data_IF_869672001165
#
_entry.id   IF_869672001165
#
_cell.length_a   1.000
_cell.length_b   1.000
_cell.length_c   1.000
_cell.angle_alpha   90.00
_cell.angle_beta   90.00
_cell.angle_gamma   90.00
#
_symmetry.space_group_name_H-M   'P 1'
#
loop_
_entity.id
_entity.type
_entity.pdbx_description
1 polymer ?
#
# COMPACT_ATOMS: atom_id res chain seq x y z
N UNK A 1 74.21 10.61 10.35
CA UNK A 1 73.25 11.36 10.82
C UNK A 1 72.00 10.31 11.83
N UNK A 2 72.15 10.30 12.56
CA UNK A 2 70.98 9.71 13.57
C UNK A 2 69.89 9.81 13.71
N UNK A 3 68.75 10.29 12.92
CA UNK A 3 67.45 10.32 13.45
C UNK A 3 67.13 9.98 15.04
N UNK A 4 66.84 10.95 15.41
CA UNK A 4 66.36 11.03 17.05
C UNK A 4 65.06 10.26 17.07
N UNK A 5 64.91 9.15 17.47
CA UNK A 5 63.16 9.01 17.32
C UNK A 5 62.29 9.72 18.38
N UNK A 6 61.62 10.54 18.10
CA UNK A 6 60.97 11.20 18.48
C UNK A 6 59.76 10.67 19.01
N UNK A 7 59.13 9.81 20.11
CA UNK A 7 57.90 9.22 20.27
C UNK A 7 56.76 10.69 20.22
N UNK A 8 56.39 10.25 18.84
CA UNK A 8 54.88 10.62 18.92
C UNK A 8 54.36 10.12 19.54
N UNK A 9 53.79 10.15 20.78
CA UNK A 9 52.19 9.39 21.27
C UNK A 9 51.68 10.15 20.73
N UNK A 10 50.56 9.80 20.14
CA UNK A 10 49.62 10.21 19.85
C UNK A 10 48.04 9.61 21.36
N UNK A 11 47.88 10.97 22.26
CA UNK A 11 47.27 10.83 23.73
C UNK A 11 46.13 9.64 23.49
N UNK A 12 46.30 8.43 23.83
CA UNK A 12 45.29 7.69 23.82
C UNK A 12 45.19 6.19 22.57
N UNK A 13 46.61 6.36 21.74
CA UNK A 13 46.48 5.28 21.45
C UNK A 13 47.49 5.05 20.84
N UNK A 14 47.72 3.56 21.53
CA UNK A 14 49.18 2.69 21.63
C UNK A 14 49.88 1.88 20.20
N UNK A 15 50.30 3.45 19.92
CA UNK A 15 50.68 3.12 18.27
C UNK A 15 51.58 3.85 18.51
N UNK A 16 53.33 2.81 18.32
CA UNK A 16 54.59 3.89 18.12
C UNK A 16 54.71 4.24 16.89
N UNK A 17 55.68 4.98 16.88
CA UNK A 17 56.19 5.84 15.33
C UNK A 17 56.79 4.41 13.90
N UNK A 18 57.11 3.29 14.67
CA UNK A 18 57.47 2.15 13.57
C UNK A 18 56.34 1.59 13.38
N UNK A 19 55.50 1.82 13.68
CA UNK A 19 54.10 0.64 13.87
C UNK A 19 53.29 2.10 13.13
N UNK A 20 53.21 3.12 12.93
CA UNK A 20 52.28 3.82 12.01
C UNK A 20 53.22 4.13 10.93
N UNK A 21 54.82 4.35 10.45
CA UNK A 21 55.58 3.87 9.02
C UNK A 21 55.02 2.83 8.70
N UNK A 22 54.67 1.52 9.24
CA UNK A 22 54.66 0.26 8.32
C UNK A 22 52.86 0.84 8.22
N UNK A 23 52.31 0.84 8.78
CA UNK A 23 50.98 1.43 8.27
C UNK A 23 50.83 2.36 7.33
N UNK A 24 51.90 3.57 7.08
CA UNK A 24 51.81 4.42 5.84
C UNK A 24 52.25 3.52 4.42
N UNK A 25 53.02 2.65 4.60
CA UNK A 25 53.76 1.93 3.75
C UNK A 25 52.90 0.95 3.14
N UNK A 26 52.04 0.17 3.95
CA UNK A 26 50.75 -0.82 3.59
C UNK A 26 50.04 -0.20 2.81
N UNK A 27 49.18 1.53 3.62
CA UNK A 27 48.68 2.08 2.66
C UNK A 27 48.79 2.42 1.31
N UNK A 28 49.86 2.88 1.19
CA UNK A 28 50.72 3.27 -0.01
C UNK A 28 50.64 2.16 -1.37
N UNK A 29 51.35 0.92 -0.61
CA UNK A 29 51.03 -0.41 -0.98
C UNK A 29 49.31 -0.40 -1.86
N UNK A 30 48.57 -0.15 -0.61
CA UNK A 30 47.12 -1.09 -0.91
C UNK A 30 46.60 0.03 -2.24
N UNK A 31 47.24 1.50 -2.07
CA UNK A 31 46.54 2.78 -3.07
C UNK A 31 47.13 2.37 -4.63
N UNK A 32 48.71 1.80 -4.53
CA UNK A 32 49.62 1.52 -5.98
C UNK A 32 49.76 2.70 -6.75
N UNK A 33 49.29 2.55 -7.88
CA UNK A 33 49.35 3.33 -8.91
C UNK A 33 48.71 4.62 -8.77
N UNK A 34 47.90 4.45 -7.84
CA UNK A 34 46.94 6.15 -7.43
C UNK A 34 48.44 6.97 -6.67
N UNK A 35 48.88 6.72 -6.06
CA UNK A 35 50.39 7.05 -5.21
C UNK A 35 51.35 7.34 -6.09
N UNK A 36 51.32 6.58 -7.07
CA UNK A 36 52.65 7.61 -8.69
C UNK A 36 52.71 8.28 -8.68
N UNK A 37 53.72 9.55 -8.88
CA UNK A 37 54.06 11.01 -9.19
C UNK A 37 53.13 11.76 -8.19
N UNK A 38 52.94 11.52 -7.48
CA UNK A 38 52.16 12.88 -6.55
C UNK A 38 53.13 13.25 -5.65
N UNK A 39 53.16 14.32 -5.65
CA UNK A 39 53.91 15.43 -4.83
C UNK A 39 53.31 15.24 -2.99
N UNK A 40 54.46 15.38 -2.33
CA UNK A 40 54.25 15.21 -0.73
C UNK A 40 52.74 16.26 -0.37
N UNK A 41 52.59 16.89 -1.09
CA UNK A 41 50.82 17.72 -0.64
C UNK A 41 49.67 17.08 -1.22
N UNK A 42 50.20 16.40 -2.45
CA UNK A 42 48.70 15.37 -2.48
C UNK A 42 48.53 14.33 -2.42
N UNK A 43 49.84 13.76 -2.22
CA UNK A 43 49.95 12.51 -1.31
C UNK A 43 49.12 12.53 0.15
N UNK A 44 49.47 13.99 1.10
CA UNK A 44 48.94 14.12 2.63
C UNK A 44 47.20 14.27 2.18
N UNK A 45 47.12 14.81 0.85
CA UNK A 45 45.34 15.30 0.91
C UNK A 45 44.68 14.11 0.47
N UNK A 46 45.49 12.88 0.01
CA UNK A 46 45.00 11.45 -0.53
C UNK A 46 44.82 10.83 0.83
N UNK A 47 45.51 10.79 1.87
CA UNK A 47 45.67 10.03 3.27
C UNK A 47 44.05 10.77 3.70
N UNK A 48 44.52 12.29 3.80
CA UNK A 48 43.27 12.27 4.67
C UNK A 48 42.05 12.10 3.85
N UNK A 49 41.89 12.04 2.54
CA UNK A 49 40.76 11.89 2.40
C UNK A 49 40.23 10.33 2.59
N UNK A 50 41.07 9.35 2.56
CA UNK A 50 41.16 7.99 2.67
C UNK A 50 40.64 7.91 4.12
N UNK A 51 41.79 8.32 4.95
CA UNK A 51 40.90 8.41 6.69
C UNK A 51 39.56 8.50 7.15
N UNK A 52 39.07 10.17 6.18
CA UNK A 52 37.83 10.55 6.64
C UNK A 52 36.96 9.73 6.00
N UNK A 53 37.10 8.78 4.84
CA UNK A 53 36.64 7.83 4.20
C UNK A 53 36.27 6.65 5.25
N UNK A 54 37.20 5.96 5.69
CA UNK A 54 37.26 5.18 6.38
C UNK A 54 36.82 5.49 8.07
N UNK A 55 36.61 6.36 8.98
CA UNK A 55 36.05 7.25 10.01
C UNK A 55 34.60 7.02 9.21
N UNK A 56 34.41 7.58 7.97
CA UNK A 56 32.86 7.55 8.07
C UNK A 56 32.61 6.10 7.79
N UNK A 57 33.06 5.54 7.21
CA UNK A 57 32.71 3.83 6.98
C UNK A 57 32.48 3.14 8.69
N UNK A 58 33.41 3.20 9.40
CA UNK A 58 33.60 2.74 10.77
C UNK A 58 32.14 3.31 11.83
N UNK A 59 31.90 4.56 11.83
CA UNK A 59 30.76 5.62 11.95
C UNK A 59 29.62 4.43 11.62
N UNK A 60 29.45 4.40 10.15
CA UNK A 60 28.27 4.02 9.42
C UNK A 60 28.61 2.49 10.08
N UNK A 61 29.43 1.50 10.17
CA UNK A 61 29.45 0.28 10.73
C UNK A 61 29.11 0.32 12.39
N UNK A 62 29.39 1.13 12.97
CA UNK A 62 28.73 0.56 14.52
C UNK A 62 27.39 1.69 14.76
N UNK A 63 26.98 2.13 13.78
CA UNK A 63 25.16 2.86 13.68
C UNK A 63 24.46 1.90 12.40
N UNK A 64 24.48 0.68 12.79
CA UNK A 64 24.04 -0.77 11.99
C UNK A 64 22.42 -0.89 12.71
N UNK A 65 21.20 0.24 11.92
CA UNK A 65 20.05 -0.50 11.99
C UNK A 65 20.16 -1.78 11.13
N UNK A 66 19.32 -2.62 11.99
CA UNK A 66 18.60 -4.20 11.09
C UNK A 66 17.92 -3.64 10.55
N UNK A 67 17.38 -4.45 9.21
CA UNK A 67 15.82 -4.30 8.33
C UNK A 67 14.98 -4.44 9.57
N UNK A 68 14.73 -5.78 10.36
CA UNK A 68 13.60 -5.62 11.55
C UNK A 68 13.71 -4.52 12.27
N UNK A 69 14.48 -3.51 12.98
CA UNK A 69 14.66 -2.67 13.52
C UNK A 69 13.57 -1.52 13.20
N UNK A 70 14.21 -1.34 11.51
CA UNK A 70 13.67 -0.66 10.65
C UNK A 70 12.22 -0.44 10.14
N UNK A 71 12.11 -1.93 9.77
CA UNK A 71 10.77 -2.35 9.18
C UNK A 71 9.63 -1.64 10.34
N UNK A 72 9.51 -2.65 11.66
CA UNK A 72 8.95 -2.00 12.86
C UNK A 72 9.02 -0.75 13.11
N UNK A 73 10.12 0.14 13.22
CA UNK A 73 9.64 1.66 13.42
C UNK A 73 9.38 2.29 12.75
N UNK A 74 9.76 1.68 11.24
CA UNK A 74 8.49 2.76 9.97
C UNK A 74 7.00 2.25 9.95
N UNK A 75 6.89 0.99 11.03
CA UNK A 75 5.52 0.78 11.64
C UNK A 75 4.97 1.18 12.04
N UNK A 76 5.61 2.12 13.53
CA UNK A 76 4.85 2.68 14.36
C UNK A 76 5.18 3.89 13.97
N UNK A 77 6.26 4.74 12.96
CA UNK A 77 5.57 5.65 12.82
C UNK A 77 4.02 6.44 12.08
N UNK A 78 3.84 5.47 11.44
CA UNK A 78 2.67 4.93 11.26
C UNK A 78 1.25 4.55 11.86
N UNK A 79 1.56 5.12 12.95
CA UNK A 79 0.76 4.29 14.05
C UNK A 79 -0.80 5.72 14.05
N UNK A 80 -0.55 6.96 13.45
CA UNK A 80 -1.83 7.55 13.17
C UNK A 80 -2.70 7.11 12.19
N UNK A 81 -2.19 6.10 11.49
CA UNK A 81 -2.90 5.68 9.91
C UNK A 81 -4.20 4.34 10.18
N UNK A 82 -4.80 4.40 9.69
CA UNK A 82 -6.57 3.17 9.46
C UNK A 82 -5.37 2.31 9.74
N UNK A 83 -6.93 1.28 11.01
CA UNK A 83 -6.45 -0.16 11.49
C UNK A 83 -6.06 -0.95 10.47
N UNK A 84 -7.07 -1.12 9.30
CA UNK A 84 -6.39 -1.78 8.16
C UNK A 84 -5.20 -1.49 7.49
N UNK A 85 -4.90 -0.22 6.83
CA UNK A 85 -3.46 0.29 6.56
C UNK A 85 -2.33 -0.40 7.58
N UNK A 86 -2.32 0.09 8.85
CA UNK A 86 -1.26 -1.26 9.99
C UNK A 86 -1.50 -2.23 9.79
N UNK A 87 -2.72 -2.75 10.05
CA UNK A 87 -2.84 -4.39 9.71
C UNK A 87 -2.11 -5.20 8.51
N UNK A 88 -2.21 -3.99 7.05
CA UNK A 88 -1.85 -4.73 6.12
C UNK A 88 -0.15 -4.83 6.19
N UNK A 89 0.23 -3.30 6.36
CA UNK A 89 1.98 -3.29 7.02
C UNK A 89 2.53 -3.96 7.71
N UNK A 90 2.00 -4.46 8.59
CA UNK A 90 2.59 -5.69 9.78
C UNK A 90 2.06 -7.03 8.92
N UNK A 91 1.15 -7.43 8.28
CA UNK A 91 1.12 -8.47 7.42
C UNK A 91 2.25 -8.64 6.32
N UNK A 92 2.81 -7.54 5.52
CA UNK A 92 3.76 -7.60 4.78
C UNK A 92 5.41 -7.72 5.89
N UNK A 93 5.37 -7.01 6.61
CA UNK A 93 6.93 -7.07 7.77
C UNK A 93 7.11 -8.43 8.20
N UNK A 94 5.87 -9.08 8.71
CA UNK A 94 5.91 -10.69 9.16
C UNK A 94 6.71 -11.30 7.81
N UNK A 95 5.69 -10.98 6.90
CA UNK A 95 6.50 -11.97 5.56
C UNK A 95 7.83 -11.94 5.01
N UNK A 96 8.05 -10.58 4.93
CA UNK A 96 9.64 -9.77 4.54
C UNK A 96 10.54 -10.55 5.99
N UNK A 97 10.31 -10.36 7.01
CA UNK A 97 11.25 -10.92 8.42
C UNK A 97 11.52 -12.27 8.36
N UNK A 98 10.30 -13.17 7.65
CA UNK A 98 10.60 -14.61 7.75
C UNK A 98 11.48 -15.08 6.26
N UNK A 99 11.35 -14.13 5.27
CA UNK A 99 12.16 -14.45 4.08
C UNK A 99 13.71 -14.80 4.31
N UNK A 100 14.51 -15.17 3.65
CA UNK A 100 15.70 -15.82 4.27
C UNK A 100 16.72 -14.37 4.20
N UNK A 101 17.31 -14.11 5.18
CA UNK A 101 18.52 -13.60 4.88
C UNK A 101 18.73 -11.98 5.40
N UNK A 102 17.28 -11.52 5.48
CA UNK A 102 17.70 -9.68 5.13
C UNK A 102 17.07 -9.12 6.87
N UNK A 103 16.31 -10.14 7.70
CA UNK A 103 15.96 -9.51 8.72
C UNK A 103 16.64 -9.31 9.91
N UNK A 104 18.46 -9.47 10.09
CA UNK A 104 19.12 -9.29 10.77
C UNK A 104 20.21 -8.40 10.42
N UNK A 105 20.71 -8.45 8.91
CA UNK A 105 21.11 -7.65 8.16
C UNK A 105 21.19 -6.08 8.00
N UNK A 106 22.27 -5.27 8.05
CA UNK A 106 21.81 -3.44 8.46
C UNK A 106 21.41 -3.28 7.00
N UNK A 107 20.46 -2.46 7.54
CA UNK A 107 19.64 -1.74 6.20
C UNK A 107 20.18 -1.52 4.97
N UNK A 108 21.44 -0.53 5.23
CA UNK A 108 22.09 -0.05 4.47
C UNK A 108 23.13 -1.06 3.55
N UNK A 109 23.29 -2.10 4.04
CA UNK A 109 23.86 -3.21 3.11
C UNK A 109 23.31 -4.24 2.36
N UNK A 110 22.22 -3.51 2.32
CA UNK A 110 20.76 -4.90 1.62
C UNK A 110 20.35 -4.18 0.28
N UNK A 111 20.79 -4.89 -0.91
CA UNK A 111 21.24 -4.64 -2.42
C UNK A 111 19.59 -5.17 -2.79
N UNK A 112 19.17 -4.18 -4.17
CA UNK A 112 18.24 -4.39 -4.88
C UNK A 112 17.98 -6.19 -5.66
N UNK A 113 19.21 -7.04 -5.36
CA UNK A 113 18.81 -7.87 -5.69
C UNK A 113 18.21 -9.32 -4.91
N UNK A 114 18.72 -8.96 -3.27
CA UNK A 114 18.13 -9.31 -2.11
C UNK A 114 16.51 -8.87 -2.06
N UNK A 115 16.25 -7.34 -2.04
CA UNK A 115 15.00 -7.20 -1.92
C UNK A 115 13.65 -7.91 -3.23
N UNK A 116 14.16 -7.77 -4.91
CA UNK A 116 13.52 -8.53 -5.45
C UNK A 116 13.74 -9.89 -5.08
N UNK A 117 14.48 -10.56 -4.43
CA UNK A 117 14.34 -12.14 -4.15
C UNK A 117 13.08 -12.35 -2.97
N UNK A 118 13.20 -11.20 -1.96
CA UNK A 118 12.00 -11.50 -1.02
C UNK A 118 10.84 -11.06 -1.60
N UNK A 119 10.77 -10.61 -2.30
CA UNK A 119 9.67 -9.85 -3.10
C UNK A 119 9.02 -10.86 -3.94
N UNK A 120 9.72 -11.85 -4.55
CA UNK A 120 9.04 -12.90 -5.10
C UNK A 120 8.76 -13.60 -4.32
N UNK A 121 9.76 -14.37 -3.24
CA UNK A 121 9.04 -15.64 -2.30
C UNK A 121 7.97 -15.13 -1.35
N UNK A 122 7.77 -13.80 -1.17
CA UNK A 122 6.80 -13.36 -0.07
C UNK A 122 5.50 -12.82 -0.93
N UNK A 123 5.51 -12.82 -1.55
CA UNK A 123 4.53 -11.91 -2.93
C UNK A 123 4.24 -13.14 -4.12
N UNK A 124 5.02 -13.90 -4.28
CA UNK A 124 4.55 -15.32 -5.11
C UNK A 124 4.55 -14.21 -7.12
N UNK A 125 3.58 -15.19 -7.67
CA UNK A 125 3.31 -14.75 -8.88
C UNK A 125 2.26 -13.88 -9.13
N UNK A 126 1.45 -13.60 -7.96
CA UNK A 126 0.35 -12.51 -8.22
C UNK A 126 0.42 -10.91 -8.05
N UNK A 127 0.60 -10.87 -9.55
CA UNK A 127 1.11 -8.66 -9.53
C UNK A 127 0.76 -7.73 -8.62
N UNK A 128 -0.71 -7.75 -8.45
CA UNK A 128 -1.32 -7.01 -7.50
C UNK A 128 -0.61 -7.31 -6.05
N UNK A 129 -0.12 -8.54 -5.52
CA UNK A 129 0.26 -8.57 -4.42
C UNK A 129 1.51 -8.22 -4.20
N UNK A 130 2.33 -8.62 -5.32
CA UNK A 130 3.98 -7.49 -5.45
C UNK A 130 3.87 -6.56 -5.10
N UNK A 131 2.79 -5.67 -6.18
CA UNK A 131 2.75 -4.38 -6.19
C UNK A 131 2.49 -3.79 -4.77
N UNK A 132 1.56 -4.45 -4.08
CA UNK A 132 1.75 -3.72 -2.33
C UNK A 132 2.88 -4.12 -2.07
N UNK A 133 3.29 -5.44 -2.11
CA UNK A 133 4.83 -5.68 -1.48
C UNK A 133 5.64 -4.39 -1.75
N UNK A 134 6.10 -4.44 -3.05
CA UNK A 134 7.37 -3.70 -3.47
C UNK A 134 6.67 -1.97 -2.70
N UNK A 135 5.25 -1.84 -2.48
CA UNK A 135 5.49 -0.43 -2.43
C UNK A 135 5.77 -0.05 -0.60
N UNK A 136 4.89 -0.95 -0.24
CA UNK A 136 5.23 -1.77 1.33
C UNK A 136 6.77 -1.66 1.58
N UNK A 137 7.71 -2.56 1.17
CA UNK A 137 8.94 -2.86 1.10
C UNK A 137 9.97 -1.55 0.96
N UNK A 138 9.53 -0.46 0.26
CA UNK A 138 10.44 0.64 -0.52
C UNK A 138 9.56 1.86 0.48
N UNK A 139 8.43 1.56 1.06
CA UNK A 139 8.46 2.83 2.46
C UNK A 139 9.27 2.01 3.87
N UNK A 140 9.76 1.00 3.62
CA UNK A 140 10.54 0.89 4.64
C UNK A 140 12.05 2.23 4.55
N UNK A 141 12.33 1.54 3.56
CA UNK A 141 13.85 2.30 2.66
C UNK A 141 13.46 3.84 2.69
N UNK A 142 12.80 4.52 2.61
CA UNK A 142 12.48 5.58 1.89
C UNK A 142 12.52 6.41 3.77
N UNK A 143 11.73 5.53 4.99
CA UNK A 143 11.68 5.97 6.04
C UNK A 143 13.08 5.97 6.70
N UNK A 144 14.26 4.70 5.91
CA UNK A 144 15.24 4.73 6.84
C UNK A 144 16.11 6.04 6.05
N UNK A 145 16.02 6.34 4.97
CA UNK A 145 16.63 7.33 4.40
C UNK A 145 16.46 8.83 5.05
N UNK A 146 15.09 8.84 5.77
CA UNK A 146 14.89 9.99 6.33
C UNK A 146 15.21 10.00 7.78
N UNK A 147 15.78 8.50 7.99
CA UNK A 147 16.00 8.41 9.67
C UNK A 147 17.81 8.49 9.88
N UNK A 148 19.04 8.82 8.24
CA UNK A 148 19.55 8.45 7.85
C UNK A 148 20.55 7.07 8.36
N UNK A 149 19.71 6.05 8.34
CA UNK A 149 19.87 4.53 8.33
C UNK A 149 20.77 3.94 7.03
N UNK A 150 20.13 4.85 5.94
CA UNK A 150 20.77 4.90 4.73
C UNK A 150 20.56 5.48 3.62
N UNK A 151 21.41 5.37 2.50
CA UNK A 151 21.45 6.34 1.55
C UNK A 151 20.78 6.08 0.74
N UNK A 152 20.38 4.69 0.44
CA UNK A 152 19.74 4.74 -1.17
C UNK A 152 18.52 3.95 -0.91
N UNK A 153 17.61 4.00 -1.72
CA UNK A 153 16.67 2.94 -1.88
C UNK A 153 16.70 2.00 -3.05
N UNK A 154 17.04 0.30 -2.60
CA UNK A 154 17.45 -0.43 -3.54
C UNK A 154 16.04 -0.71 -4.31
N UNK A 155 14.62 -0.75 -3.59
CA UNK A 155 13.76 -1.07 -3.97
C UNK A 155 12.90 -0.46 -5.12
N UNK A 156 13.82 0.51 -5.21
CA UNK A 156 13.52 1.80 -6.08
C UNK A 156 13.41 1.03 -7.62
N UNK A 157 14.51 0.77 -8.13
CA UNK A 157 14.73 0.12 -9.28
C UNK A 157 13.97 -1.34 -9.50
N UNK A 158 13.45 -1.83 -8.67
CA UNK A 158 12.59 -3.04 -8.79
C UNK A 158 11.35 -2.65 -9.71
N UNK A 159 11.23 -3.99 -11.05
CA UNK A 159 10.62 -3.30 -11.93
C UNK A 159 8.69 -3.96 -11.16
N UNK A 160 7.84 -3.73 -11.33
CA UNK A 160 6.31 -4.06 -10.98
C UNK A 160 6.41 -4.87 -12.54
N UNK A 161 5.54 -6.38 -11.97
CA UNK A 161 5.07 -6.98 -13.22
C UNK A 161 3.88 -6.10 -13.96
N UNK A 162 3.77 -6.37 -15.28
CA UNK A 162 2.52 -5.68 -15.85
C UNK A 162 1.38 -6.34 -15.33
N UNK A 163 0.06 -5.71 -14.95
CA UNK A 163 -1.28 -5.81 -14.08
C UNK A 163 -1.99 -6.01 -15.67
N UNK A 164 -2.66 -6.80 -16.17
CA UNK A 164 -3.31 -6.27 -17.03
C UNK A 164 -4.77 -6.27 -16.48
N UNK A 165 -5.49 -5.43 -16.64
CA UNK A 165 -6.04 -4.71 -15.56
C UNK A 165 -7.76 -5.22 -15.83
N UNK A 166 -8.05 -6.65 -15.34
CA UNK A 166 -9.28 -7.33 -15.68
C UNK A 166 -10.52 -5.94 -15.37
N UNK A 167 -11.53 -5.35 -16.73
CA UNK A 167 -12.25 -5.11 -16.82
C UNK A 167 -13.23 -5.33 -15.93
N UNK A 168 -13.54 -5.07 -14.61
CA UNK A 168 -14.90 -5.26 -14.19
C UNK A 168 -16.51 -5.58 -15.20
N UNK A 169 -16.90 -6.41 -15.48
CA UNK A 169 -18.36 -6.07 -15.70
C UNK A 169 -19.21 -5.76 -15.19
N UNK A 170 -20.19 -4.88 -15.17
CA UNK A 170 -21.60 -5.02 -14.52
C UNK A 170 -22.06 -5.65 -13.95
N UNK A 171 -23.26 -6.19 -13.53
CA UNK A 171 -23.71 -7.19 -13.66
C UNK A 171 -25.34 -6.90 -14.45
N UNK A 172 -25.76 -8.16 -15.15
CA UNK A 172 -26.95 -8.22 -15.98
C UNK A 172 -28.10 -7.93 -14.57
N UNK A 173 -29.14 -7.60 -15.49
CA UNK A 173 -30.39 -7.22 -15.01
C UNK A 173 -30.77 -8.88 -14.55
N UNK A 174 -30.93 -9.78 -15.35
CA UNK A 174 -30.67 -11.30 -14.45
C UNK A 174 -29.76 -11.32 -13.18
N UNK A 175 -28.87 -11.35 -12.97
CA UNK A 175 -28.10 -11.41 -11.96
C UNK A 175 -28.16 -10.19 -10.49
N UNK A 176 -28.55 -9.14 -11.27
CA UNK A 176 -29.38 -8.33 -10.17
C UNK A 176 -30.60 -8.64 -9.49
N UNK A 177 -31.71 -9.23 -10.44
CA UNK A 177 -32.48 -10.10 -10.18
C UNK A 177 -32.62 -11.31 -9.21
N UNK A 178 -31.60 -11.88 -9.97
CA UNK A 178 -31.04 -12.93 -8.60
C UNK A 178 -30.32 -12.61 -7.20
N UNK A 179 -29.68 -11.52 -7.04
CA UNK A 179 -28.94 -10.75 -5.71
C UNK A 179 -30.59 -10.42 -5.20
N UNK A 180 -31.68 -9.71 -5.89
CA UNK A 180 -32.69 -9.29 -5.03
C UNK A 180 -33.53 -10.18 -4.43
N UNK A 181 -33.95 -11.15 -5.41
CA UNK A 181 -34.61 -12.41 -4.86
C UNK A 181 -33.98 -13.10 -3.90
N UNK A 182 -33.01 -13.60 -4.07
CA UNK A 182 -31.91 -14.08 -2.75
C UNK A 182 -32.22 -13.44 -1.67
N UNK A 183 -32.14 -12.02 -1.53
CA UNK A 183 -31.96 -10.94 -0.72
C UNK A 183 -33.94 -10.94 0.04
N UNK A 184 -34.80 -11.53 -0.62
CA UNK A 184 -35.94 -11.62 -0.44
C UNK A 184 -36.21 -12.37 0.78
N UNK A 185 -35.76 -13.87 0.82
CA UNK A 185 -35.71 -14.94 1.34
C UNK A 185 -35.50 -14.54 3.31
N UNK A 186 -36.72 -15.21 3.77
CA UNK A 186 -36.21 -15.00 4.98
C UNK A 186 -34.91 -15.11 5.49
N UNK A 187 -34.01 -15.69 5.57
CA UNK A 187 -32.71 -15.90 5.57
C UNK A 187 -31.41 -15.07 5.48
N UNK A 188 -31.95 -13.89 4.34
CA UNK A 188 -31.24 -12.82 4.21
C UNK A 188 -32.09 -11.87 4.05
N UNK A 189 -32.78 -11.58 4.76
CA UNK A 189 -33.88 -10.12 4.84
C UNK A 189 -33.27 -9.25 5.23
N UNK A 190 -32.01 -9.25 6.38
CA UNK A 190 -31.06 -8.29 6.92
C UNK A 190 -30.16 -7.94 6.23
N UNK A 191 -29.83 -8.61 4.74
CA UNK A 191 -28.92 -7.83 3.74
C UNK A 191 -29.84 -7.02 2.38
N UNK A 192 -30.83 -7.07 2.76
CA UNK A 192 -31.62 -6.12 1.38
C UNK A 192 -31.40 -4.58 1.50
N UNK A 193 -30.98 -3.78 3.04
CA UNK A 193 -30.62 -2.78 2.86
C UNK A 193 -29.01 -2.82 2.39
N UNK A 194 -27.95 -3.73 2.76
CA UNK A 194 -27.11 -3.40 2.43
C UNK A 194 -26.65 -3.66 1.11
N UNK A 195 -27.65 -4.30 0.39
CA UNK A 195 -28.22 -4.72 -1.41
C UNK A 195 -28.19 -3.35 -2.09
N UNK A 196 -29.26 -2.95 -1.67
CA UNK A 196 -29.99 -1.86 -2.04
C UNK A 196 -29.04 -0.83 -2.22
N UNK A 197 -27.90 -0.33 -1.50
CA UNK A 197 -27.08 0.56 -0.79
C UNK A 197 -25.60 0.34 -1.77
N UNK A 198 -25.67 -0.78 -2.15
CA UNK A 198 -24.59 -1.30 -3.28
C UNK A 198 -24.85 -0.82 -4.50
N UNK A 199 -26.17 -1.82 -5.03
CA UNK A 199 -26.91 -1.80 -6.51
C UNK A 199 -27.37 -0.27 -6.87
N UNK A 200 -27.87 0.09 -5.84
CA UNK A 200 -28.94 1.83 -6.29
C UNK A 200 -28.15 3.17 -6.01
N UNK A 201 -27.17 2.57 -4.78
CA UNK A 201 -26.88 4.28 -4.22
C UNK A 201 -25.08 4.04 -4.34
N UNK A 202 -24.54 2.99 -5.30
CA UNK A 202 -23.24 2.86 -5.57
C UNK A 202 -22.14 3.19 -4.66
N UNK A 203 -22.70 2.01 -3.03
CA UNK A 203 -21.22 2.61 -1.78
C UNK A 203 -20.74 1.71 -1.99
N UNK A 204 -20.02 1.62 -1.32
CA UNK A 204 -18.54 1.01 -1.24
C UNK A 204 -18.81 -0.24 -0.18
N UNK A 205 -18.81 -1.86 -0.14
CA UNK A 205 -19.01 -3.02 0.94
C UNK A 205 -18.44 -2.06 1.85
N UNK A 206 -17.27 -1.95 2.24
CA UNK A 206 -16.86 -1.42 3.40
C UNK A 206 -17.28 -0.18 3.94
N UNK A 207 -17.93 0.54 3.34
CA UNK A 207 -18.87 1.68 3.74
C UNK A 207 -20.36 1.11 4.26
N UNK A 208 -20.72 0.43 3.53
CA UNK A 208 -22.08 -0.02 3.74
C UNK A 208 -22.23 -1.01 5.15
N UNK A 209 -20.86 -1.90 5.90
CA UNK A 209 -20.70 -2.25 6.87
C UNK A 209 -20.80 -1.54 7.94
N UNK A 210 -20.56 -0.27 7.46
CA UNK A 210 -20.40 0.91 8.45
C UNK A 210 -21.44 2.25 8.88
N UNK A 211 -22.59 1.84 7.78
CA UNK A 211 -23.71 2.62 8.54
C UNK A 211 -24.60 2.34 9.47
N UNK A 212 -25.06 3.65 10.14
CA UNK A 212 -25.77 2.99 10.97
C UNK A 212 -27.45 3.96 10.46
N UNK A 213 -28.43 3.00 10.15
CA UNK A 213 -29.56 2.93 9.01
C UNK A 213 -30.40 4.12 10.53
N UNK A 214 -30.36 4.20 11.25
CA UNK A 214 -30.90 5.12 12.07
C UNK A 214 -30.03 6.67 12.28
N UNK A 215 -28.94 6.47 12.10
CA UNK A 215 -27.88 7.99 11.70
C UNK A 215 -27.99 8.42 10.78
N UNK A 216 -27.46 7.84 9.63
CA UNK A 216 -27.10 7.89 8.37
C UNK A 216 -27.98 7.80 7.07
N UNK A 217 -29.38 7.42 7.90
CA UNK A 217 -30.32 7.32 6.45
C UNK A 217 -31.17 8.22 6.57
N UNK A 218 -31.70 9.23 6.41
CA UNK A 218 -33.01 10.15 5.86
C UNK A 218 -34.34 9.75 5.05
N UNK A 219 -35.20 8.36 5.63
CA UNK A 219 -36.12 7.89 5.06
C UNK A 219 -37.28 8.30 4.65
N UNK A 220 -37.45 9.91 5.15
CA UNK A 220 -38.31 10.69 4.33
C UNK A 220 -37.77 11.16 3.46
N UNK A 221 -36.80 11.57 3.30
CA UNK A 221 -35.80 12.66 2.02
C UNK A 221 -35.66 11.29 1.11
N UNK A 222 -34.89 10.05 1.70
CA UNK A 222 -34.70 8.63 0.95
C UNK A 222 -33.19 9.10 0.39
N UNK A 223 -32.65 9.71 1.42
CA UNK A 223 -31.06 10.13 1.57
C UNK A 223 -30.44 9.30 2.35
N UNK A 224 -28.85 8.62 1.86
CA UNK A 224 -28.08 8.20 2.91
C UNK A 224 -27.15 9.03 3.12
N UNK A 225 -26.20 9.38 4.21
CA UNK A 225 -25.13 10.15 4.41
C UNK A 225 -24.25 9.41 4.13
N UNK A 226 -22.96 9.19 3.73
CA UNK A 226 -21.36 8.78 3.80
C UNK A 226 -20.82 9.55 4.40
N UNK A 227 -20.83 9.28 5.76
CA UNK A 227 -20.12 10.16 6.40
C UNK A 227 -18.05 9.92 6.23
N UNK A 228 -17.57 11.29 6.63
CA UNK A 228 -15.86 11.14 6.64
C UNK A 228 -15.79 10.19 7.17
N UNK A 229 -15.60 10.07 8.50
CA UNK A 229 -15.34 8.36 9.10
C UNK A 229 -15.59 7.16 9.09
N UNK A 230 -16.45 6.92 7.52
CA UNK A 230 -16.67 6.00 7.19
C UNK A 230 -16.87 5.68 5.15
N UNK A 231 -16.39 6.82 5.01
CA UNK A 231 -15.86 6.95 4.00
C UNK A 231 -14.12 6.69 3.59
N UNK A 232 -13.59 5.89 2.46
CA UNK A 232 -12.68 5.54 2.19
C UNK A 232 -11.66 6.23 1.93
N UNK A 233 -12.28 7.55 1.40
CA UNK A 233 -11.32 8.43 1.18
C UNK A 233 -11.29 9.75 1.67
N UNK A 234 -11.92 9.88 3.29
CA UNK A 234 -12.09 11.03 3.85
C UNK A 234 -13.01 12.24 3.75
N UNK A 235 -13.91 11.92 2.48
CA UNK A 235 -14.97 13.23 2.37
C UNK A 235 -16.19 12.56 1.79
N UNK A 236 -17.18 13.09 2.66
CA UNK A 236 -18.72 12.87 3.20
C UNK A 236 -19.63 13.30 1.96
N UNK A 237 -19.96 12.67 2.32
CA UNK A 237 -21.86 12.34 0.58
C UNK A 237 -22.90 12.27 1.22
N UNK A 238 -23.89 12.93 0.41
CA UNK A 238 -24.98 12.39 0.37
C UNK A 238 -25.92 11.64 -1.24
N UNK A 239 -26.32 10.87 -0.75
CA UNK A 239 -26.42 10.26 -1.77
C UNK A 239 -28.06 9.72 -2.03
N UNK A 240 -28.86 9.76 -2.95
CA UNK A 240 -30.04 9.72 -3.43
C UNK A 240 -30.34 7.82 -3.19
N UNK A 241 -31.17 7.47 -2.03
CA UNK A 241 -31.47 6.68 -1.89
C UNK A 241 -32.59 6.09 -3.66
N UNK A 242 -31.95 5.67 -4.72
CA UNK A 242 -33.28 5.35 -5.86
C UNK A 242 -33.27 3.87 -4.60
N UNK A 243 -35.11 3.29 -5.16
CA UNK A 243 -35.71 2.52 -4.98
C UNK A 243 -35.76 1.72 -3.02
N UNK A 244 -35.72 3.01 -2.52
CA UNK A 244 -35.87 2.95 -0.85
C UNK A 244 -37.31 2.63 -0.68
N UNK A 245 -38.16 2.73 -0.95
CA UNK A 245 -39.71 2.65 -1.45
C UNK A 245 -39.59 1.03 -0.71
N UNK A 246 -39.02 0.34 -1.37
CA UNK A 246 -38.71 -0.92 -1.55
C UNK A 246 -38.39 -1.94 -0.78
N UNK A 247 -37.95 -1.39 0.66
CA UNK A 247 -37.08 -1.74 1.91
C UNK A 247 -37.96 -1.83 2.97
N UNK A 248 -38.64 -2.71 2.82
CA UNK A 248 -39.81 -2.79 4.56
C UNK A 248 -38.98 -2.73 6.23
N UNK A 249 -40.08 -1.74 6.95
CA UNK A 249 -39.02 -1.48 7.88
C UNK A 249 -38.52 -2.34 8.88
N UNK A 250 -38.94 -3.41 8.97
CA UNK A 250 -38.17 -4.14 9.47
C UNK A 250 -36.91 -4.99 8.84
N UNK A 251 -36.52 -4.69 7.71
CA UNK A 251 -35.47 -5.28 6.61
C UNK A 251 -34.38 -3.52 6.92
N UNK A 252 -34.65 -2.56 7.56
CA UNK A 252 -34.18 -1.56 7.83
C UNK A 252 -32.63 -1.70 8.78
N UNK A 253 -32.04 -2.96 8.42
CA UNK A 253 -30.64 -3.09 9.01
C UNK A 253 -29.69 -3.45 8.28
N UNK A 254 -28.59 -3.17 9.29
CA UNK A 254 -26.95 -3.71 8.50
C UNK A 254 -26.39 -4.95 9.82
N UNK A 255 -26.30 -6.18 9.56
CA UNK A 255 -25.76 -7.35 10.56
C UNK A 255 -24.16 -6.88 10.53
N UNK A 256 -24.12 -7.08 11.65
CA UNK A 256 -22.70 -6.71 12.77
C UNK A 256 -22.08 -7.73 12.03
N UNK A 257 -22.18 -9.07 11.50
CA UNK A 257 -21.08 -9.91 10.83
C UNK A 257 -21.36 -9.68 9.04
N UNK A 258 -21.31 -8.79 8.56
CA UNK A 258 -21.97 -8.18 7.29
C UNK A 258 -20.95 -9.07 5.97
N UNK A 259 -20.04 -9.16 6.69
CA UNK A 259 -18.78 -10.00 5.24
C UNK A 259 -19.20 -11.45 4.92
N UNK A 260 -19.50 -11.78 6.29
CA UNK A 260 -20.43 -13.29 6.34
C UNK A 260 -21.58 -13.79 5.48
N UNK A 261 -21.98 -12.53 6.23
CA UNK A 261 -24.00 -12.37 5.67
C UNK A 261 -23.97 -12.15 4.03
N UNK A 262 -22.92 -11.59 3.73
CA UNK A 262 -22.52 -10.95 2.56
C UNK A 262 -21.86 -11.91 1.18
N UNK A 263 -21.07 -13.29 2.34
CA UNK A 263 -20.68 -13.98 1.34
C UNK A 263 -21.76 -15.17 1.10
N UNK A 264 -22.74 -15.39 2.10
CA UNK A 264 -23.51 -16.18 1.94
C UNK A 264 -24.98 -15.77 0.85
N UNK A 265 -24.75 -14.66 1.21
CA UNK A 265 -26.24 -13.95 -0.09
C UNK A 265 -25.40 -14.46 -1.30
N UNK A 266 -24.65 -14.08 -1.83
CA UNK A 266 -23.97 -14.06 -3.50
C UNK A 266 -23.87 -15.52 -3.48
N UNK A 267 -23.68 -16.57 -2.86
CA UNK A 267 -23.71 -18.60 -2.95
C UNK A 267 -24.66 -18.58 -2.83
N UNK A 268 -25.59 -18.37 -2.14
CA UNK A 268 -26.80 -18.62 -2.21
C UNK A 268 -27.96 -18.07 -3.69
N UNK A 269 -27.15 -17.08 -4.46
CA UNK A 269 -27.80 -16.45 -5.52
C UNK A 269 -26.62 -16.87 -6.52
N UNK A 270 -26.12 -18.30 -6.71
CA UNK A 270 -25.10 -18.77 -7.32
C UNK A 270 -24.41 -18.66 -8.02
N UNK A 271 -23.49 -17.17 -6.94
CA UNK A 271 -22.53 -16.67 -7.55
C UNK A 271 -21.28 -17.43 -7.11
N UNK A 272 -20.49 -18.62 -7.52
CA UNK A 272 -19.47 -19.17 -7.07
C UNK A 272 -18.05 -18.30 -7.33
N UNK A 273 -18.23 -17.47 -8.25
CA UNK A 273 -16.54 -16.19 -8.46
C UNK A 273 -17.85 -14.99 -7.99
N UNK A 274 -16.61 -13.59 -7.46
CA UNK A 274 -16.75 -12.77 -7.27
C UNK A 274 -16.01 -12.10 -7.72
N UNK A 275 -16.44 -10.54 -8.67
CA UNK A 275 -15.06 -9.41 -8.68
C UNK A 275 -15.88 -8.56 -7.67
N UNK A 276 -14.83 -8.13 -7.03
CA UNK A 276 -14.48 -6.90 -6.30
C UNK A 276 -15.22 -5.59 -6.39
N UNK A 277 -16.39 -5.48 -5.59
CA UNK A 277 -16.59 -3.90 -6.11
C UNK A 277 -17.95 -4.40 -6.99
N UNK A 278 -18.37 -5.32 -7.47
CA UNK A 278 -19.25 -5.66 -8.87
C UNK A 278 -20.63 -4.79 -8.63
N UNK A 279 -21.66 -5.07 -7.63
CA UNK A 279 -22.43 -3.96 -7.49
C UNK A 279 -22.50 -2.26 -7.71
N UNK A 280 -20.80 -1.73 -7.32
CA UNK A 280 -20.69 -0.69 -7.44
C UNK A 280 -20.54 -0.33 -8.88
N UNK A 281 -19.85 -1.03 -9.51
CA UNK A 281 -19.65 -1.21 -10.99
C UNK A 281 -20.82 -1.11 -12.00
N UNK A 282 -21.89 -2.11 -11.21
CA UNK A 282 -23.26 -2.35 -11.79
C UNK A 282 -23.85 -0.74 -11.70
N UNK A 283 -23.66 -0.35 -10.35
CA UNK A 283 -24.59 1.05 -10.44
C UNK A 283 -24.09 2.39 -11.42
N UNK A 284 -22.54 2.09 -11.35
CA UNK A 284 -21.68 2.84 -12.20
C UNK A 284 -22.02 3.36 -13.63
N UNK A 285 -21.84 1.85 -14.12
CA UNK A 285 -22.15 1.78 -15.72
C UNK A 285 -24.10 2.20 -15.97
N UNK A 286 -25.17 1.56 -14.94
CA UNK A 286 -26.22 1.55 -15.50
C UNK A 286 -26.77 3.16 -15.29
N UNK A 287 -25.84 3.76 -14.02
CA UNK A 287 -26.26 5.41 -13.82
C UNK A 287 -25.86 6.14 -15.19
N UNK A 288 -24.55 5.76 -15.50
CA UNK A 288 -23.93 6.76 -16.38
C UNK A 288 -25.35 6.80 -17.79
N UNK A 289 -25.64 5.38 -17.92
CA UNK A 289 -26.12 5.13 -19.32
C UNK A 289 -27.52 5.88 -19.37
N UNK A 290 -27.83 5.60 -17.82
CA UNK A 290 -29.75 6.10 -17.91
C UNK A 290 -29.32 7.85 -17.86
N UNK A 291 -28.80 8.22 -16.74
CA UNK A 291 -28.78 9.76 -16.32
C UNK A 291 -27.77 10.41 -17.06
N UNK A 292 -27.11 9.85 -18.26
CA UNK A 292 -26.12 10.66 -19.00
C UNK A 292 -25.20 11.99 -18.17
N UNK A 293 -25.08 11.79 -16.88
CA UNK A 293 -24.57 12.75 -15.94
C UNK A 293 -23.21 12.09 -15.45
N UNK A 294 -22.09 12.35 -15.78
CA UNK A 294 -20.90 11.61 -15.06
C UNK A 294 -20.36 12.46 -13.85
N UNK A 295 -20.94 13.85 -13.98
CA UNK A 295 -20.41 14.84 -12.63
C UNK A 295 -20.85 14.39 -11.66
N UNK A 296 -22.89 14.25 -11.49
CA UNK A 296 -23.26 13.51 -11.20
C UNK A 296 -22.70 12.24 -10.17
N UNK A 297 -22.70 11.20 -10.95
CA UNK A 297 -22.08 10.24 -10.81
C UNK A 297 -21.04 10.28 -10.20
N UNK A 298 -19.69 10.90 -10.56
CA UNK A 298 -18.66 11.05 -9.73
C UNK A 298 -19.04 12.07 -8.62
N UNK A 299 -19.64 12.66 -8.06
CA UNK A 299 -20.77 13.13 -6.89
C UNK A 299 -21.38 12.02 -6.02
N UNK A 300 -21.97 11.45 -6.36
CA UNK A 300 -22.41 10.28 -5.45
C UNK A 300 -21.64 9.21 -5.15
N UNK A 301 -20.55 8.26 -5.77
CA UNK A 301 -19.79 7.48 -6.08
C UNK A 301 -18.79 8.25 -5.23
N UNK A 302 -18.61 9.54 -4.64
CA UNK A 302 -16.98 10.04 -3.96
C UNK A 302 -16.01 9.81 -4.58
N UNK A 303 -15.52 9.92 -5.62
CA UNK A 303 -14.25 9.49 -6.69
C UNK A 303 -13.77 11.08 -6.57
N UNK A 304 -12.35 11.62 -6.56
CA UNK A 304 -11.72 12.41 -6.75
C UNK A 304 -11.39 12.85 -7.73
N UNK A 305 -11.42 12.29 -8.62
CA UNK A 305 -10.92 11.89 -10.12
C UNK A 305 -11.68 11.78 -11.03
N UNK A 306 -12.14 12.47 -12.34
CA UNK A 306 -12.99 12.28 -13.26
C UNK A 306 -12.36 11.29 -14.31
N UNK A 307 -10.83 10.95 -14.72
CA UNK A 307 -10.53 10.16 -15.81
C UNK A 307 -10.61 8.81 -15.27
N UNK A 308 -11.21 8.20 -13.64
CA UNK A 308 -11.25 6.96 -13.30
C UNK A 308 -12.61 6.52 -13.66
N UNK A 309 -13.48 7.18 -13.96
CA UNK A 309 -15.03 7.25 -13.94
C UNK A 309 -14.51 6.80 -15.94
N UNK A 310 -13.76 7.61 -16.49
CA UNK A 310 -14.17 7.22 -18.24
C UNK A 310 -13.44 6.35 -18.34
N UNK A 311 -12.89 5.88 -17.69
CA UNK A 311 -11.81 4.75 -18.30
C UNK A 311 -12.27 3.70 -17.87
N UNK A 312 -13.42 2.98 -16.95
CA UNK A 312 -13.59 2.14 -15.84
C UNK A 312 -14.87 1.95 -16.51
N UNK A 313 -15.78 2.94 -16.61
CA UNK A 313 -17.43 2.90 -16.91
C UNK A 313 -17.98 3.04 -18.06
N UNK A 314 -17.09 3.80 -19.06
CA UNK A 314 -17.68 4.30 -20.21
C UNK A 314 -17.38 3.00 -21.44
N UNK A 315 -16.07 1.74 -20.94
CA UNK A 315 -16.08 1.40 -22.04
C UNK A 315 -16.65 -0.29 -21.84
N UNK A 316 -18.02 -0.32 -20.24
CA UNK A 316 -18.54 -0.99 -20.79
C UNK A 316 -19.95 -0.91 -21.02
N UNK A 317 -20.25 -0.21 -21.96
CA UNK A 317 -21.26 -0.18 -22.71
C UNK A 317 -21.57 -1.17 -23.72
N UNK A 318 -22.27 -2.12 -22.89
CA UNK A 318 -22.94 -3.06 -23.97
C UNK A 318 -24.60 -3.44 -23.32
N UNK A 319 -25.11 -3.44 -24.25
CA UNK A 319 -26.84 -3.76 -24.80
C UNK A 319 -27.78 -3.90 -23.41
N UNK A 320 -27.50 -3.24 -22.37
CA UNK A 320 -28.05 -3.59 -20.99
C UNK A 320 -29.33 -2.10 -20.91
N UNK A 321 -30.26 -2.59 -20.42
CA UNK A 321 -31.65 -2.13 -20.79
C UNK A 321 -31.38 -1.44 -18.81
N UNK A 322 -30.83 -0.39 -19.17
CA UNK A 322 -30.57 0.68 -18.07
C UNK A 322 -32.13 1.02 -17.43
N UNK A 323 -32.99 1.38 -18.50
CA UNK A 323 -34.27 2.00 -17.53
C UNK A 323 -34.95 0.47 -16.59
N UNK A 324 -34.61 -1.18 -17.49
CA UNK A 324 -35.31 -1.72 -16.41
C UNK A 324 -34.69 -2.04 -15.48
N UNK A 325 -33.09 -1.07 -15.14
CA UNK A 325 -32.06 -2.01 -13.34
C UNK A 325 -33.00 -0.81 -13.12
N UNK A 326 -33.53 0.56 -12.68
CA UNK A 326 -34.34 1.67 -12.34
C UNK A 326 -35.53 1.49 -11.93
N UNK A 327 -36.21 0.54 -12.43
CA UNK A 327 -37.47 0.35 -12.46
C UNK A 327 -37.81 -0.97 -11.36
#
# INVERSE_FOLDING_TARGET
MKLKTEEILLEGLPVGTVDAARFMLEMAEALGERVKGLERRGMMQLVRRVVQLGIRQLEMEENTVSFEEAAWASVDARAGRRPTTRRDLRYFMRKFLRAEGIAGRPLRAITTKECAAVLRETCGSCPSTFKKGRMVLHSVFEFGIQQEWCDTNPVARIKVPTVEENTIMPLTLEEVNRLEQTAMKPKHRDMRLSLNLMLYCGVRPTEVSRVKPEQDIDWHKKEVLIRPQTSKTGGGRVIPMRKAAHIPVQDRVIPTNWNNRWHKLRKDAGFNQWQADACRHTFASYHAMHFHNLPMLQQEMGHRNQNLLHTRYVTAFLDHNAAGFWR
#
